data_IF_948024625260
#
_entry.id   IF_948024625260
#
_cell.length_a   1.000
_cell.length_b   1.000
_cell.length_c   1.000
_cell.angle_alpha   90.00
_cell.angle_beta   90.00
_cell.angle_gamma   90.00
#
_symmetry.space_group_name_H-M   'P 1'
#
loop_
_entity.id
_entity.type
_entity.pdbx_description
1 polymer ?
#
# COMPACT_ATOMS: atom_id res chain seq x y z
N UNK A 1 20.42 8.68 16.56
CA UNK A 1 20.47 8.26 17.19
C UNK A 1 20.08 9.16 18.62
N UNK A 2 19.51 9.45 19.04
CA UNK A 2 18.97 10.07 20.21
C UNK A 2 18.56 9.22 21.48
N UNK A 3 19.77 9.85 22.38
CA UNK A 3 19.81 9.06 23.34
C UNK A 3 18.66 9.59 24.34
N UNK A 4 17.64 8.92 24.40
CA UNK A 4 16.53 9.36 25.30
C UNK A 4 17.10 9.14 26.67
N UNK A 5 16.99 9.86 27.57
CA UNK A 5 17.67 10.75 28.80
C UNK A 5 16.40 9.67 29.23
N UNK A 6 16.85 8.48 30.05
CA UNK A 6 16.31 7.37 31.00
C UNK A 6 16.29 8.34 32.39
N UNK A 7 14.49 8.30 32.76
CA UNK A 7 14.30 8.61 34.43
C UNK A 7 13.96 9.79 34.63
N UNK A 8 13.76 10.84 33.70
CA UNK A 8 12.78 11.88 34.43
C UNK A 8 11.36 11.49 35.46
N UNK A 9 11.20 10.36 34.95
CA UNK A 9 9.48 9.64 35.13
C UNK A 9 9.56 9.62 36.71
N UNK A 10 10.63 9.03 37.40
CA UNK A 10 10.63 8.83 39.03
C UNK A 10 10.85 10.37 39.45
N UNK A 11 11.24 11.71 39.31
CA UNK A 11 11.67 12.58 39.80
C UNK A 11 10.16 13.27 39.79
N UNK A 12 9.39 13.39 38.87
CA UNK A 12 8.51 14.08 38.62
C UNK A 12 7.14 13.38 39.54
N UNK A 13 7.53 12.17 39.29
CA UNK A 13 5.87 11.00 39.86
C UNK A 13 6.92 11.52 41.93
N UNK A 14 7.74 11.34 41.95
CA UNK A 14 8.03 11.83 43.62
C UNK A 14 7.51 13.77 44.06
N UNK A 15 7.58 14.27 43.15
CA UNK A 15 6.98 15.97 43.09
C UNK A 15 5.08 15.89 43.22
N UNK A 16 5.11 14.80 42.66
CA UNK A 16 3.25 14.87 42.69
C UNK A 16 2.81 13.98 43.85
N UNK A 17 3.02 13.02 44.36
CA UNK A 17 3.58 12.18 45.20
C UNK A 17 3.38 13.27 46.54
N UNK A 18 4.81 14.41 46.87
CA UNK A 18 4.65 15.17 47.58
C UNK A 18 3.38 15.83 47.89
N UNK A 19 3.53 16.80 46.49
CA UNK A 19 2.24 17.97 46.47
C UNK A 19 0.85 17.57 47.19
N UNK A 20 0.46 15.98 46.07
CA UNK A 20 -0.73 15.60 46.43
C UNK A 20 -1.02 14.95 48.20
N UNK A 21 -0.15 14.73 48.93
CA UNK A 21 0.13 14.24 50.51
C UNK A 21 -0.13 15.69 51.37
N UNK A 22 0.58 16.47 51.19
CA UNK A 22 0.48 17.80 51.60
C UNK A 22 -0.70 18.79 51.48
N UNK A 23 -1.17 18.43 49.98
CA UNK A 23 -2.77 19.29 49.27
C UNK A 23 -3.67 17.96 50.62
N UNK A 24 -3.75 17.04 51.08
CA UNK A 24 -4.32 16.19 51.58
C UNK A 24 -4.63 16.77 53.09
N UNK A 25 -3.15 16.81 53.32
CA UNK A 25 -3.13 17.33 54.81
C UNK A 25 -3.29 18.49 55.27
N UNK A 26 -3.46 19.53 54.16
CA UNK A 26 -3.73 20.54 54.14
C UNK A 26 -5.66 20.79 54.45
N UNK A 27 -6.57 20.11 53.53
CA UNK A 27 -7.55 19.83 53.49
C UNK A 27 -7.61 19.46 55.00
N UNK A 28 -7.42 18.13 55.72
CA UNK A 28 -7.28 17.96 56.73
C UNK A 28 -7.48 18.87 57.91
N UNK A 29 -6.65 19.86 57.82
CA UNK A 29 -6.01 20.71 59.20
C UNK A 29 -7.65 22.05 59.05
N UNK A 30 -7.67 22.33 57.72
CA UNK A 30 -8.61 23.25 57.51
C UNK A 30 -10.25 22.75 57.75
N UNK A 31 -10.45 21.27 57.81
CA UNK A 31 -11.54 20.73 58.35
C UNK A 31 -11.93 20.72 59.66
N UNK A 32 -10.51 20.59 60.76
CA UNK A 32 -10.48 19.93 61.94
C UNK A 32 -10.71 21.78 62.62
N UNK A 33 -10.49 22.74 61.95
CA UNK A 33 -10.04 23.98 62.64
C UNK A 33 -11.62 25.16 62.23
N UNK A 34 -11.94 25.14 63.36
CA UNK A 34 -12.92 26.22 62.79
C UNK A 34 -12.92 27.73 62.36
N UNK A 35 -11.51 27.80 62.85
CA UNK A 35 -11.34 29.62 62.88
C UNK A 35 -10.71 29.50 61.26
N UNK A 36 -9.94 28.77 60.90
CA UNK A 36 -9.77 28.44 59.65
C UNK A 36 -10.88 28.21 58.52
N UNK A 37 -12.19 27.31 58.46
CA UNK A 37 -12.71 26.89 57.92
C UNK A 37 -13.44 28.35 57.48
N UNK A 38 -13.62 29.44 58.82
CA UNK A 38 -14.32 30.75 58.57
C UNK A 38 -14.21 31.65 57.86
N UNK A 39 -12.40 31.53 57.34
CA UNK A 39 -11.55 32.39 56.65
C UNK A 39 -11.93 31.80 54.98
N UNK A 40 -11.84 30.84 55.22
CA UNK A 40 -12.32 29.99 53.84
C UNK A 40 -13.86 29.57 53.48
N UNK A 41 -14.91 29.92 54.14
CA UNK A 41 -16.12 29.50 53.96
C UNK A 41 -16.77 30.52 54.46
N UNK A 42 -17.69 31.14 53.63
CA UNK A 42 -18.75 31.94 54.70
C UNK A 42 -19.66 31.48 55.31
N UNK A 43 -20.04 32.96 56.59
CA UNK A 43 -20.80 31.89 57.77
C UNK A 43 -22.19 31.28 57.40
N UNK A 44 -22.61 30.53 56.36
CA UNK A 44 -23.59 30.13 56.35
C UNK A 44 -23.90 28.71 55.18
N UNK A 45 -22.78 29.47 54.58
CA UNK A 45 -22.38 27.93 53.16
C UNK A 45 -22.43 26.49 53.45
N UNK A 46 -22.75 25.79 53.17
CA UNK A 46 -23.18 24.54 53.24
C UNK A 46 -22.29 23.62 52.41
N UNK A 47 -21.91 23.80 51.07
CA UNK A 47 -21.49 23.85 49.82
C UNK A 47 -20.09 24.26 49.57
N UNK A 48 -19.35 25.17 50.62
CA UNK A 48 -18.21 25.72 50.25
C UNK A 48 -17.41 24.74 49.43
N UNK A 49 -17.13 23.24 50.13
CA UNK A 49 -16.20 22.59 49.54
C UNK A 49 -16.53 22.35 48.41
N UNK A 50 -17.46 22.05 48.21
CA UNK A 50 -18.34 21.48 46.12
C UNK A 50 -18.12 22.56 45.76
N UNK A 51 -18.09 24.23 46.11
CA UNK A 51 -17.64 25.29 44.96
C UNK A 51 -16.08 25.38 44.77
N UNK A 52 -15.60 25.19 46.14
CA UNK A 52 -14.01 24.97 45.76
C UNK A 52 -13.64 23.87 44.88
N UNK A 53 -14.14 22.68 44.73
CA UNK A 53 -13.58 21.46 44.05
C UNK A 53 -14.07 21.79 42.84
N UNK A 54 -15.14 22.77 42.59
CA UNK A 54 -16.02 23.11 41.40
C UNK A 54 -14.66 23.97 40.27
N UNK A 55 -13.97 25.03 41.20
CA UNK A 55 -13.20 25.94 40.87
C UNK A 55 -12.16 25.40 40.58
N UNK A 56 -11.54 24.56 41.68
CA UNK A 56 -10.77 23.73 40.90
C UNK A 56 -10.58 22.92 40.01
N UNK A 57 -11.73 22.22 39.91
CA UNK A 57 -11.44 21.37 39.03
C UNK A 57 -11.39 21.66 37.35
N UNK A 58 -12.24 23.29 36.81
CA UNK A 58 -11.48 24.12 35.75
C UNK A 58 -10.22 23.76 35.85
N UNK A 59 -9.34 24.32 36.42
CA UNK A 59 -8.08 25.13 36.36
C UNK A 59 -7.37 23.69 36.20
N UNK A 60 -7.55 22.11 36.89
CA UNK A 60 -7.06 21.12 36.94
C UNK A 60 -7.08 20.69 35.36
N UNK A 61 -8.51 20.75 34.80
CA UNK A 61 -8.92 20.24 33.13
C UNK A 61 -8.23 21.05 32.31
N UNK A 62 -7.81 22.17 32.81
CA UNK A 62 -6.53 22.46 31.39
C UNK A 62 -5.68 22.22 32.13
N UNK A 63 -5.01 22.33 32.82
CA UNK A 63 -3.57 22.26 33.10
C UNK A 63 -3.15 20.38 32.39
N UNK A 64 -4.14 19.67 32.17
CA UNK A 64 -4.13 18.03 32.26
C UNK A 64 -4.30 18.60 30.55
N UNK A 65 -5.56 19.43 29.78
CA UNK A 65 -6.12 19.65 28.38
C UNK A 65 -5.02 20.00 27.72
N UNK A 66 -4.35 21.24 27.77
CA UNK A 66 -2.92 22.01 27.32
C UNK A 66 -1.50 21.12 26.62
N UNK A 67 -1.54 20.07 27.75
CA UNK A 67 -0.05 19.29 27.45
C UNK A 67 -0.88 18.20 26.20
N UNK A 68 -1.69 17.51 26.41
CA UNK A 68 -2.16 16.77 25.88
C UNK A 68 -2.43 17.24 24.55
N UNK A 69 -3.19 18.33 24.39
CA UNK A 69 -3.40 19.17 22.68
C UNK A 69 -2.06 19.17 21.98
N UNK A 70 -0.66 19.35 22.92
CA UNK A 70 -0.25 19.77 22.27
C UNK A 70 0.92 18.76 21.72
N UNK A 71 1.14 17.62 22.30
CA UNK A 71 1.39 16.17 22.48
C UNK A 71 0.93 15.58 20.96
N UNK A 72 -0.88 15.58 21.12
CA UNK A 72 -1.79 14.92 19.81
C UNK A 72 -1.53 15.70 18.52
N UNK A 73 -1.24 17.33 18.85
CA UNK A 73 -0.73 18.19 17.94
C UNK A 73 0.70 17.89 17.13
N UNK A 74 1.24 17.56 17.81
CA UNK A 74 2.80 16.21 17.53
C UNK A 74 2.72 15.26 16.89
N UNK A 75 2.18 14.23 17.61
CA UNK A 75 1.94 13.17 16.56
C UNK A 75 1.11 12.89 15.51
N UNK A 76 -0.17 14.12 15.31
CA UNK A 76 -0.90 14.18 14.07
C UNK A 76 0.35 14.45 13.00
N UNK A 77 1.16 15.06 13.59
CA UNK A 77 2.26 16.50 12.49
C UNK A 77 3.02 15.01 11.91
N UNK A 78 3.36 14.26 12.83
CA UNK A 78 4.68 13.38 12.34
C UNK A 78 4.11 11.71 11.97
N UNK A 79 2.49 11.85 12.20
CA UNK A 79 1.81 10.76 11.50
C UNK A 79 1.92 11.46 9.85
N UNK A 80 1.45 12.71 10.04
CA UNK A 80 1.20 13.13 8.36
C UNK A 80 2.43 13.12 7.76
N UNK A 81 3.58 13.33 8.48
CA UNK A 81 4.97 12.81 7.68
C UNK A 81 4.91 11.41 7.27
N UNK A 82 4.77 10.85 8.01
CA UNK A 82 4.99 9.52 7.57
C UNK A 82 4.34 8.80 6.63
N UNK A 83 2.87 9.45 6.51
CA UNK A 83 1.78 8.94 5.56
C UNK A 83 2.29 9.65 4.52
N UNK A 84 2.67 10.59 4.18
CA UNK A 84 3.25 11.25 3.18
C UNK A 84 4.17 10.47 2.42
N UNK A 85 5.42 10.04 3.47
CA UNK A 85 6.56 9.42 2.42
C UNK A 85 6.28 7.91 2.54
N UNK A 86 5.33 7.27 3.24
CA UNK A 86 5.10 5.81 2.51
C UNK A 86 4.20 6.04 1.72
N UNK A 87 3.56 7.03 1.10
CA UNK A 87 2.55 7.31 0.06
C UNK A 87 3.53 7.62 -0.98
N UNK A 88 4.39 8.21 -1.03
CA UNK A 88 5.87 8.33 -1.92
C UNK A 88 6.63 7.40 -1.90
N UNK A 89 6.70 6.18 -1.10
CA UNK A 89 7.75 4.69 -1.66
C UNK A 89 6.43 3.85 -2.07
N UNK A 90 5.27 3.97 -1.93
CA UNK A 90 4.00 3.25 -2.87
C UNK A 90 3.82 3.88 -4.48
N UNK A 91 4.09 4.68 -4.20
CA UNK A 91 4.00 5.67 -5.62
C UNK A 91 5.54 4.79 -6.44
N UNK A 92 6.48 5.31 -6.38
CA UNK A 92 8.13 5.12 -6.39
C UNK A 92 8.22 3.38 -7.14
N UNK A 93 7.52 2.56 -6.19
CA UNK A 93 7.73 1.22 -6.04
C UNK A 93 6.42 0.65 -7.49
N UNK A 94 5.12 0.91 -7.47
CA UNK A 94 4.15 1.30 -8.83
C UNK A 94 4.81 1.63 -10.01
N UNK A 95 5.62 2.60 -9.69
CA UNK A 95 5.99 2.97 -11.24
C UNK A 95 7.06 2.54 -11.80
N UNK A 96 7.90 1.69 -10.86
CA UNK A 96 9.33 0.98 -11.38
C UNK A 96 8.10 -0.21 -11.42
N UNK A 97 7.40 -0.82 -10.93
CA UNK A 97 6.84 -2.12 -11.47
C UNK A 97 6.01 -1.68 -13.03
N UNK A 98 4.90 -0.66 -13.29
CA UNK A 98 4.65 -0.41 -14.47
C UNK A 98 5.64 -0.41 -16.05
N UNK A 99 7.49 0.53 -15.25
CA UNK A 99 8.16 0.72 -16.03
C UNK A 99 8.49 -0.55 -16.62
N UNK A 100 9.04 -1.34 -16.02
CA UNK A 100 9.15 -3.10 -15.93
C UNK A 100 8.30 -4.05 -16.96
N UNK A 101 7.01 -3.52 -16.46
CA UNK A 101 6.35 -4.70 -17.08
C UNK A 101 6.06 -3.54 -18.60
N UNK A 102 5.97 -2.58 -18.55
CA UNK A 102 5.84 -1.70 -19.84
C UNK A 102 7.14 -2.55 -20.77
N UNK A 103 8.17 -2.40 -20.59
CA UNK A 103 9.54 -3.23 -20.88
C UNK A 103 9.19 -4.56 -21.35
N UNK A 104 8.63 -5.50 -20.63
CA UNK A 104 8.39 -7.07 -20.52
C UNK A 104 7.45 -7.22 -21.75
N UNK A 105 6.45 -5.93 -21.78
CA UNK A 105 5.15 -6.40 -22.92
C UNK A 105 5.89 -6.00 -24.45
N UNK A 106 6.88 -5.21 -24.41
CA UNK A 106 7.43 -5.11 -25.84
C UNK A 106 7.98 -6.31 -26.17
N UNK A 107 8.80 -7.02 -25.37
CA UNK A 107 9.60 -7.83 -25.35
C UNK A 107 8.63 -9.70 -25.59
N UNK A 108 7.45 -9.24 -25.01
CA UNK A 108 6.04 -10.35 -25.24
C UNK A 108 5.60 -10.57 -26.78
N UNK A 109 5.37 -8.95 -27.13
CA UNK A 109 4.92 -8.53 -28.22
C UNK A 109 6.36 -9.33 -29.53
N UNK A 110 7.04 -8.31 -29.42
CA UNK A 110 7.88 -8.79 -30.71
C UNK A 110 8.02 -10.39 -30.54
N UNK A 111 8.44 -10.72 -29.49
CA UNK A 111 8.06 -12.54 -29.50
C UNK A 111 6.92 -13.43 -30.08
N UNK A 112 6.17 -12.63 -29.89
CA UNK A 112 4.56 -13.36 -29.88
C UNK A 112 4.32 -13.13 -31.85
N UNK A 113 4.50 -12.01 -32.19
CA UNK A 113 4.59 -11.68 -33.44
C UNK A 113 5.35 -11.83 -34.19
N UNK A 114 6.74 -12.36 -34.13
CA UNK A 114 7.95 -13.05 -34.67
C UNK A 114 6.93 -15.04 -34.82
N UNK A 115 6.94 -15.49 -34.08
CA UNK A 115 6.21 -16.74 -33.91
C UNK A 115 4.86 -16.53 -34.39
N UNK A 116 3.81 -15.50 -34.87
CA UNK A 116 2.65 -15.02 -35.28
C UNK A 116 2.78 -15.57 -36.63
N UNK A 117 3.99 -14.85 -37.48
CA UNK A 117 4.60 -14.64 -38.55
C UNK A 117 5.13 -16.04 -39.13
N UNK A 118 6.05 -16.85 -38.18
CA UNK A 118 6.34 -18.07 -38.24
C UNK A 118 4.86 -18.74 -39.05
N UNK A 119 3.88 -19.11 -37.96
CA UNK A 119 3.00 -19.63 -38.31
C UNK A 119 2.16 -19.67 -39.09
N UNK A 120 2.26 -18.21 -39.81
CA UNK A 120 1.52 -17.75 -40.95
C UNK A 120 2.18 -17.80 -42.51
N UNK A 121 3.29 -18.44 -41.97
CA UNK A 121 4.29 -18.55 -43.21
C UNK A 121 3.15 -19.82 -44.42
N UNK A 122 2.84 -19.28 -45.85
CA UNK A 122 1.77 -20.40 -46.76
C UNK A 122 3.19 -21.12 -47.35
N UNK A 123 2.26 -22.26 -47.25
CA UNK A 123 3.40 -24.05 -47.83
C UNK A 123 3.62 -24.31 -46.80
N UNK A 124 4.15 -23.58 -45.67
CA UNK A 124 4.90 -24.68 -44.45
C UNK A 124 4.39 -25.72 -44.47
N UNK A 125 4.53 -26.75 -44.17
CA UNK A 125 4.22 -28.65 -42.72
C UNK A 125 4.77 -27.86 -41.90
N UNK A 126 3.88 -27.58 -40.39
CA UNK A 126 4.44 -27.61 -39.56
C UNK A 126 4.40 -29.01 -38.85
N UNK A 127 5.86 -29.23 -37.80
CA UNK A 127 6.31 -30.45 -37.64
C UNK A 127 5.35 -29.98 -36.01
N UNK A 128 4.92 -31.24 -35.74
CA UNK A 128 4.06 -30.87 -33.88
C UNK A 128 5.00 -30.33 -32.93
N UNK A 129 6.28 -30.67 -32.89
CA UNK A 129 7.49 -30.22 -31.76
C UNK A 129 7.72 -28.78 -32.21
N UNK A 130 7.95 -28.32 -33.30
CA UNK A 130 8.48 -26.82 -33.53
C UNK A 130 7.32 -26.31 -32.90
N UNK A 131 6.15 -26.55 -33.35
CA UNK A 131 5.17 -25.44 -32.85
C UNK A 131 5.06 -25.09 -31.32
N UNK A 132 5.01 -26.75 -30.46
CA UNK A 132 5.36 -27.11 -29.03
C UNK A 132 5.85 -26.25 -28.52
N UNK A 133 7.16 -26.24 -28.87
CA UNK A 133 8.22 -25.46 -28.68
C UNK A 133 8.32 -23.92 -28.64
N UNK A 134 7.41 -23.31 -29.60
CA UNK A 134 7.20 -22.17 -29.73
C UNK A 134 5.82 -21.69 -28.92
N UNK A 135 5.17 -22.74 -28.52
CA UNK A 135 3.89 -22.31 -27.25
C UNK A 135 4.32 -22.44 -26.17
N UNK A 136 5.00 -23.33 -25.71
CA UNK A 136 6.26 -23.13 -24.46
C UNK A 136 6.81 -22.05 -23.98
N UNK A 137 7.53 -21.55 -24.93
CA UNK A 137 8.09 -20.01 -25.07
C UNK A 137 7.20 -19.07 -24.62
N UNK A 138 5.90 -19.03 -25.15
CA UNK A 138 4.94 -18.19 -25.18
C UNK A 138 4.38 -18.02 -23.93
N UNK A 139 3.94 -19.15 -23.27
CA UNK A 139 3.73 -19.91 -22.15
C UNK A 139 4.45 -19.13 -20.69
N UNK A 140 6.04 -19.63 -20.79
CA UNK A 140 6.94 -19.24 -20.03
C UNK A 140 6.97 -17.73 -19.81
N UNK A 141 6.84 -17.17 -21.07
CA UNK A 141 6.80 -15.63 -21.14
C UNK A 141 5.42 -14.52 -20.32
N UNK A 142 4.16 -15.39 -20.54
CA UNK A 142 3.12 -15.07 -20.15
C UNK A 142 2.93 -15.25 -18.46
N UNK A 143 3.54 -16.60 -18.07
CA UNK A 143 3.64 -17.19 -16.70
C UNK A 143 3.92 -16.36 -15.66
N UNK A 144 5.21 -14.91 -16.06
CA UNK A 144 5.51 -14.40 -15.61
C UNK A 144 4.85 -13.63 -14.49
N UNK A 145 5.30 -13.53 -13.29
CA UNK A 145 4.84 -12.49 -11.89
C UNK A 145 4.52 -11.22 -12.11
N UNK A 146 5.70 -10.55 -13.29
CA UNK A 146 5.22 -9.09 -12.86
C UNK A 146 4.00 -8.76 -13.48
N UNK A 147 3.40 -9.47 -14.70
CA UNK A 147 2.39 -9.27 -15.48
C UNK A 147 0.95 -9.40 -14.42
N UNK A 148 1.22 -10.61 -13.40
CA UNK A 148 -0.15 -10.95 -12.64
C UNK A 148 -0.20 -9.58 -11.11
N UNK A 149 1.20 -9.26 -11.05
CA UNK A 149 1.28 -7.86 -10.07
C UNK A 149 0.68 -6.73 -10.50
N UNK A 150 1.20 -6.63 -11.85
CA UNK A 150 0.58 -5.10 -12.68
C UNK A 150 -1.23 -5.05 -13.04
N UNK A 151 -1.53 -6.61 -12.83
CA UNK A 151 -3.06 -6.45 -13.02
C UNK A 151 -3.64 -6.42 -11.50
N UNK A 152 -2.99 -7.28 -10.26
CA UNK A 152 -3.77 -6.94 -9.18
C UNK A 152 -3.28 -5.09 -8.81
N UNK A 153 -2.45 -4.74 -8.76
CA UNK A 153 -1.99 -3.59 -8.39
C UNK A 153 -2.63 -2.32 -8.94
N UNK A 154 -2.42 -1.90 -10.29
CA UNK A 154 -2.25 -1.03 -11.00
C UNK A 154 -3.71 -0.97 -11.92
N UNK A 155 -3.86 -1.93 -12.70
CA UNK A 155 -4.75 -2.19 -13.59
C UNK A 155 -5.85 -3.58 -13.92
N UNK A 156 -6.73 -3.50 -13.94
CA UNK A 156 -7.31 -5.19 -14.04
C UNK A 156 -7.84 -4.97 -15.77
N UNK A 157 -7.23 -5.83 -16.60
CA UNK A 157 -8.11 -6.13 -17.57
C UNK A 157 -9.29 -6.55 -18.17
N UNK A 158 -9.85 -6.37 -19.32
CA UNK A 158 -11.22 -7.73 -19.55
C UNK A 158 -11.05 -8.42 -19.34
N UNK A 159 -9.86 -9.09 -20.32
CA UNK A 159 -9.13 -10.50 -20.33
C UNK A 159 -8.23 -10.47 -19.43
N UNK A 160 -7.92 -11.18 -18.51
CA UNK A 160 -6.99 -11.54 -17.65
C UNK A 160 -5.21 -12.18 -18.51
N UNK A 161 -4.18 -12.76 -17.78
CA UNK A 161 -3.19 -13.24 -18.24
C UNK A 161 -3.58 -14.94 -18.41
N UNK A 162 -4.68 -15.17 -17.19
CA UNK A 162 -4.63 -16.45 -16.50
C UNK A 162 -5.72 -16.85 -17.75
N UNK A 163 -6.67 -16.27 -17.86
CA UNK A 163 -7.37 -16.40 -19.17
C UNK A 163 -6.91 -16.99 -20.25
N UNK A 164 -5.59 -15.71 -20.22
CA UNK A 164 -5.07 -16.13 -22.21
C UNK A 164 -4.44 -17.47 -21.92
N UNK A 165 -3.47 -17.71 -20.44
CA UNK A 165 -2.58 -19.18 -20.38
C UNK A 165 -3.31 -20.10 -20.53
N UNK A 166 -4.65 -20.35 -19.94
CA UNK A 166 -5.45 -21.07 -19.86
C UNK A 166 -6.18 -21.73 -21.09
N UNK A 167 -6.46 -20.50 -22.06
CA UNK A 167 -6.82 -20.83 -23.09
C UNK A 167 -5.45 -21.41 -24.57
N UNK A 168 -4.17 -21.28 -23.78
CA UNK A 168 -2.90 -21.16 -25.16
C UNK A 168 -2.57 -22.79 -24.51
N UNK A 169 -3.16 -23.56 -22.76
CA UNK A 169 -2.57 -24.47 -22.15
C UNK A 169 -3.49 -25.61 -22.51
N UNK A 170 -4.83 -25.23 -23.32
CA UNK A 170 -5.81 -26.11 -24.10
C UNK A 170 -5.31 -26.25 -25.18
N UNK A 171 -5.01 -25.36 -26.07
CA UNK A 171 -4.33 -26.08 -27.39
C UNK A 171 -2.95 -26.80 -27.28
N UNK A 172 -2.05 -26.34 -26.58
CA UNK A 172 -0.92 -27.62 -26.00
C UNK A 172 -1.58 -29.11 -25.54
N UNK A 173 -2.33 -28.79 -24.76
CA UNK A 173 -3.05 -30.26 -24.16
C UNK A 173 -3.49 -30.69 -25.40
N UNK A 174 -4.20 -30.39 -26.73
CA UNK A 174 -4.37 -30.95 -27.68
C UNK A 174 -2.83 -31.67 -28.76
N UNK A 175 -2.01 -30.32 -28.88
CA UNK A 175 -0.83 -30.84 -29.69
C UNK A 175 0.16 -32.05 -28.72
N UNK A 176 0.21 -31.99 -27.12
CA UNK A 176 0.29 -33.05 -26.81
C UNK A 176 0.20 -34.33 -27.18
N UNK A 177 -1.50 -34.16 -27.06
CA UNK A 177 -2.22 -35.60 -27.80
C UNK A 177 -1.98 -36.03 -28.85
N UNK A 178 -1.66 -35.08 -29.76
CA UNK A 178 -1.22 -35.55 -31.81
C UNK A 178 -0.42 -36.97 -31.34
N UNK A 179 0.85 -36.43 -30.98
CA UNK A 179 1.78 -36.73 -30.78
C UNK A 179 3.14 -35.93 -32.00
N UNK A 180 4.12 -36.53 -31.57
CA UNK A 180 5.10 -36.04 -32.91
C UNK A 180 6.01 -37.64 -33.52
N UNK A 181 6.08 -37.61 -34.44
CA UNK A 181 6.29 -36.32 -35.26
C UNK A 181 5.33 -35.97 -36.13
N UNK A 182 3.97 -36.30 -35.60
CA UNK A 182 2.88 -35.84 -36.84
C UNK A 182 2.96 -34.39 -37.34
N UNK A 183 2.26 -34.32 -38.66
CA UNK A 183 2.22 -33.16 -39.14
C UNK A 183 0.80 -32.00 -38.22
N UNK A 184 0.75 -31.44 -38.30
CA UNK A 184 0.12 -29.88 -37.16
C UNK A 184 -1.28 -30.44 -37.54
N UNK A 185 -2.42 -30.38 -37.00
CA UNK A 185 -4.09 -30.20 -37.56
C UNK A 185 -4.30 -28.72 -38.08
N UNK A 186 -4.94 -28.40 -38.89
CA UNK A 186 -5.45 -27.20 -39.80
C UNK A 186 -6.20 -26.19 -38.53
N UNK A 187 -7.02 -27.13 -37.74
CA UNK A 187 -8.01 -26.81 -37.01
C UNK A 187 -7.37 -26.31 -35.35
N UNK A 188 -6.12 -26.90 -35.08
CA UNK A 188 -5.31 -26.18 -34.18
C UNK A 188 -4.01 -25.19 -34.43
N UNK A 189 -3.90 -25.34 -35.13
CA UNK A 189 -3.14 -24.06 -36.23
C UNK A 189 -3.66 -23.17 -36.33
N UNK A 190 -5.05 -22.78 -36.62
CA UNK A 190 -5.58 -21.86 -36.64
C UNK A 190 -6.45 -21.56 -35.20
N UNK A 191 -6.53 -21.99 -34.09
CA UNK A 191 -7.18 -21.51 -33.03
C UNK A 191 -5.78 -21.53 -32.74
N UNK A 192 -3.79 -21.67 -32.59
CA UNK A 192 -2.86 -21.37 -32.18
C UNK A 192 -2.69 -19.41 -32.56
N UNK A 193 -2.56 -19.48 -33.89
CA UNK A 193 -3.05 -18.00 -34.91
C UNK A 193 -3.39 -16.95 -34.21
N UNK A 194 -5.35 -17.77 -33.42
CA UNK A 194 -5.97 -16.50 -32.49
C UNK A 194 -5.93 -16.31 -31.56
N UNK A 195 -5.34 -17.63 -30.64
CA UNK A 195 -4.73 -17.02 -29.43
C UNK A 195 -3.43 -16.48 -29.37
N UNK A 196 -2.44 -16.49 -30.20
CA UNK A 196 -0.95 -15.41 -30.39
C UNK A 196 -1.61 -14.18 -30.72
N UNK A 197 -2.07 -13.70 -31.67
CA UNK A 197 -3.24 -12.74 -31.94
C UNK A 197 -3.79 -12.31 -30.53
N UNK A 198 -4.38 -12.67 -29.64
CA UNK A 198 -4.32 -12.07 -28.56
C UNK A 198 -3.70 -12.34 -27.85
N UNK A 199 -2.77 -12.72 -27.45
CA UNK A 199 -1.62 -12.15 -26.46
C UNK A 199 -0.74 -11.16 -27.19
N UNK A 200 -0.45 -10.39 -28.46
CA UNK A 200 -0.38 -9.54 -29.01
C UNK A 200 -1.25 -8.35 -28.49
N UNK A 201 -2.69 -8.42 -28.76
CA UNK A 201 -3.51 -7.59 -28.32
C UNK A 201 -3.80 -7.54 -27.08
N UNK A 202 -3.08 -8.54 -25.94
CA UNK A 202 -3.07 -7.88 -24.27
C UNK A 202 -1.77 -7.70 -24.36
N UNK A 203 -0.70 -7.89 -24.96
CA UNK A 203 0.51 -6.85 -24.42
C UNK A 203 0.43 -5.54 -24.92
N UNK A 204 -0.36 -5.09 -25.92
CA UNK A 204 -0.41 -3.94 -26.52
C UNK A 204 -1.22 -3.31 -25.36
N UNK A 205 -2.10 -3.23 -25.00
CA UNK A 205 -3.28 -3.35 -23.80
C UNK A 205 -2.61 -2.83 -22.68
N UNK A 206 -2.10 -3.86 -22.17
CA UNK A 206 -0.95 -3.49 -20.56
C UNK A 206 -0.06 -2.72 -20.65
N UNK A 207 0.89 -2.61 -21.91
CA UNK A 207 1.79 -1.54 -22.35
C UNK A 207 1.30 -0.04 -22.36
N UNK A 208 0.38 0.00 -22.80
CA UNK A 208 -0.50 1.31 -23.13
C UNK A 208 -0.78 2.01 -22.03
N UNK A 209 -1.32 0.79 -21.08
CA UNK A 209 -2.09 0.86 -19.43
C UNK A 209 -0.54 1.39 -18.87
N UNK A 210 0.67 0.86 -19.00
CA UNK A 210 1.57 1.00 -18.17
C UNK A 210 2.27 2.67 -18.03
N UNK A 211 2.39 3.11 -19.84
CA UNK A 211 2.28 4.47 -20.26
C UNK A 211 1.43 5.22 -19.69
N UNK A 212 0.49 5.32 -19.87
CA UNK A 212 -0.45 6.05 -19.13
C UNK A 212 -0.33 6.29 -17.84
N UNK A 213 -0.24 5.51 -17.01
CA UNK A 213 -0.10 5.29 -15.50
C UNK A 213 1.10 6.09 -15.33
N UNK A 214 2.06 5.88 -16.13
CA UNK A 214 3.45 6.64 -15.88
C UNK A 214 3.54 8.14 -16.33
N UNK A 215 3.00 8.44 -17.33
CA UNK A 215 2.61 9.66 -17.67
C UNK A 215 1.50 10.42 -16.33
N UNK A 216 0.83 9.99 -16.37
CA UNK A 216 -0.14 10.19 -14.93
C UNK A 216 0.39 10.67 -13.77
N UNK A 217 1.48 9.76 -13.20
CA UNK A 217 2.30 9.83 -12.05
C UNK A 217 3.47 10.20 -12.58
N UNK A 218 4.02 11.11 -13.33
CA UNK A 218 5.00 11.58 -13.70
C UNK A 218 5.32 13.35 -12.79
N UNK A 219 3.94 13.97 -12.80
CA UNK A 219 3.56 15.12 -11.61
C UNK A 219 4.31 14.98 -10.57
N UNK A 220 3.83 13.93 -9.96
CA UNK A 220 4.22 13.22 -8.65
C UNK A 220 5.59 13.08 -8.37
N UNK A 221 6.79 12.85 -9.29
CA UNK A 221 7.92 13.18 -8.89
C UNK A 221 8.42 14.28 -8.70
N UNK A 222 8.11 15.22 -9.67
CA UNK A 222 8.53 16.79 -9.36
C UNK A 222 8.79 17.81 -7.89
N UNK A 223 6.87 17.26 -6.99
CA UNK A 223 6.69 17.98 -6.10
C UNK A 223 7.70 17.90 -4.96
N UNK A 224 8.10 16.58 -4.88
CA UNK A 224 8.39 16.20 -3.34
C UNK A 224 9.93 16.64 -3.39
N UNK A 225 10.55 17.27 -4.50
CA UNK A 225 12.10 17.50 -4.69
C UNK A 225 11.93 19.33 -4.41
N UNK A 226 10.64 19.73 -4.53
CA UNK A 226 10.69 21.37 -4.61
C UNK A 226 10.05 21.44 -2.47
N UNK A 227 10.26 21.06 -1.76
CA UNK A 227 9.93 20.98 -0.11
C UNK A 227 11.17 20.93 1.22
N UNK A 228 12.57 20.74 0.06
CA UNK A 228 13.69 20.19 1.28
C UNK A 228 14.85 21.33 1.19
#
# INVERSE_FOLDING_TARGET
>A
MMKDKPDDLGYWAGWFAAFAIAAIFFIYIVWQNQTLRQIACDAGENDCFRQWMSALGGWAAMVVAIPTIIYLAKQVRDGDRHHRINAAFTHRRQRLLAASVSKYCITLKETTEYKLEFLSAENEEFRTDDVLDNVNHVLELLAATPLKVFENEIFTPTISVDFIVARIQRNKAKLDSQGSPELLDEEILHSLKINLAAVVRYADGIQRNCDAFLNETAAFVFNDELHD
#
